data_IF_916778192208
#
_entry.id   IF_916778192208
#
_cell.length_a   1.000
_cell.length_b   1.000
_cell.length_c   1.000
_cell.angle_alpha   90.00
_cell.angle_beta   90.00
_cell.angle_gamma   90.00
#
_symmetry.space_group_name_H-M   'P 1'
#
loop_
_entity.id
_entity.type
_entity.pdbx_description
1 polymer ?
#
# COMPACT_ATOMS: atom_id res chain seq x y z
N UNK A 1 32.96 -3.00 -32.94
CA UNK A 1 32.91 -3.11 -31.38
C UNK A 1 31.37 -3.33 -30.89
N UNK A 2 31.30 -4.11 -29.77
CA UNK A 2 30.35 -4.48 -29.36
C UNK A 2 29.75 -3.87 -28.13
N UNK A 3 28.49 -3.09 -27.90
CA UNK A 3 28.61 -2.91 -26.35
C UNK A 3 27.58 -3.99 -25.56
N UNK A 4 28.31 -4.40 -24.73
CA UNK A 4 28.09 -5.43 -24.03
C UNK A 4 26.57 -5.84 -23.60
N UNK A 5 25.60 -6.93 -23.53
CA UNK A 5 24.81 -7.10 -23.34
C UNK A 5 25.25 -7.41 -21.03
N UNK A 6 25.03 -6.21 -20.30
CA UNK A 6 24.47 -6.93 -19.73
C UNK A 6 23.43 -7.44 -19.30
N UNK A 7 23.14 -8.50 -18.45
CA UNK A 7 22.54 -9.09 -17.89
C UNK A 7 22.57 -8.41 -16.36
N UNK A 8 21.64 -7.94 -16.52
CA UNK A 8 21.30 -7.29 -14.95
C UNK A 8 20.38 -8.01 -14.03
N UNK A 9 21.52 -9.09 -13.48
CA UNK A 9 20.82 -11.03 -12.43
C UNK A 9 19.64 -9.93 -11.12
N UNK A 10 19.57 -8.85 -11.29
CA UNK A 10 18.54 -8.38 -10.37
C UNK A 10 16.90 -7.84 -10.50
N UNK A 11 16.52 -7.78 -12.08
CA UNK A 11 15.54 -8.02 -12.12
C UNK A 11 14.47 -8.82 -12.59
N UNK A 12 13.78 -9.32 -11.89
CA UNK A 12 12.61 -10.54 -11.66
C UNK A 12 12.18 -10.53 -13.20
N UNK A 13 13.16 -11.66 -14.28
CA UNK A 13 12.39 -12.10 -15.41
C UNK A 13 10.88 -12.30 -15.27
N UNK A 14 10.00 -11.39 -15.77
CA UNK A 14 8.78 -11.76 -16.08
C UNK A 14 7.91 -13.51 -16.95
N UNK A 15 7.88 -13.73 -16.15
CA UNK A 15 6.71 -15.09 -16.13
C UNK A 15 6.20 -15.02 -17.54
N UNK A 16 6.50 -15.95 -18.70
CA UNK A 16 5.86 -16.18 -19.80
C UNK A 16 4.40 -16.48 -19.47
N UNK A 17 3.75 -15.43 -20.00
CA UNK A 17 1.86 -15.77 -19.90
C UNK A 17 2.06 -16.45 -21.19
N UNK A 18 1.30 -17.50 -21.57
CA UNK A 18 1.28 -17.90 -23.04
C UNK A 18 -0.28 -17.23 -22.92
N UNK A 19 -1.03 -17.51 -24.52
CA UNK A 19 -2.12 -16.52 -24.68
C UNK A 19 -3.51 -16.91 -23.81
N UNK A 20 -4.06 -15.72 -23.98
CA UNK A 20 -5.41 -15.88 -23.81
C UNK A 20 -6.13 -14.72 -23.22
N UNK A 21 -6.64 -13.76 -23.99
CA UNK A 21 -8.31 -12.79 -23.82
C UNK A 21 -8.25 -12.07 -22.61
N UNK A 22 -8.97 -11.00 -22.87
CA UNK A 22 -8.86 -9.82 -21.79
C UNK A 22 -10.05 -9.83 -20.77
N UNK A 23 -9.96 -11.08 -19.70
CA UNK A 23 -10.97 -11.44 -18.53
C UNK A 23 -11.01 -10.32 -18.02
N UNK A 24 -12.29 -10.34 -17.08
CA UNK A 24 -12.70 -9.23 -16.33
C UNK A 24 -11.90 -9.52 -14.85
N UNK A 25 -11.18 -8.50 -14.36
CA UNK A 25 -10.76 -8.25 -12.86
C UNK A 25 -9.43 -9.19 -12.30
N UNK A 26 -7.95 -9.21 -12.82
CA UNK A 26 -7.01 -9.40 -12.10
C UNK A 26 -6.95 -8.88 -10.71
N UNK A 27 -7.54 -9.11 -9.56
CA UNK A 27 -7.76 -8.69 -8.61
C UNK A 27 -6.13 -8.72 -7.55
N UNK A 28 -5.58 -7.54 -7.73
CA UNK A 28 -4.37 -7.84 -7.22
C UNK A 28 -4.67 -7.83 -5.74
N UNK A 29 -4.55 -9.49 -5.35
CA UNK A 29 -4.21 -9.66 -4.20
C UNK A 29 -3.57 -9.32 -3.00
N UNK A 30 -3.50 -8.13 -2.95
CA UNK A 30 -1.93 -7.99 -1.62
C UNK A 30 -2.75 -8.61 -0.66
N UNK A 31 -1.86 -9.60 -0.28
CA UNK A 31 -2.44 -11.11 1.04
C UNK A 31 -2.36 -9.83 2.60
N UNK A 32 -3.38 -9.16 2.66
CA UNK A 32 -3.91 -9.06 3.89
C UNK A 32 -3.54 -10.01 4.55
N UNK A 33 -2.39 -10.53 5.33
CA UNK A 33 -1.92 -11.86 6.30
C UNK A 33 -2.85 -10.81 7.43
N UNK A 34 -4.06 -10.41 7.51
CA UNK A 34 -4.65 -10.20 8.55
C UNK A 34 -4.09 -10.49 9.73
N UNK A 35 -2.85 -10.38 10.33
CA UNK A 35 -2.11 -10.71 11.87
C UNK A 35 -3.68 -10.49 12.78
N UNK A 36 -3.80 -11.63 13.35
CA UNK A 36 -5.12 -12.00 14.56
C UNK A 36 -4.59 -10.45 15.52
N UNK A 37 -6.03 -10.10 16.22
CA UNK A 37 -5.84 -8.90 16.65
C UNK A 37 -4.80 -8.81 18.34
N UNK A 38 -3.40 -8.41 17.56
CA UNK A 38 -2.37 -8.38 18.58
C UNK A 38 -2.32 -7.17 19.09
N UNK A 39 -3.31 -6.81 20.65
CA UNK A 39 -2.64 -5.76 21.70
C UNK A 39 -2.38 -4.97 21.31
N UNK A 40 -3.09 -3.86 21.62
CA UNK A 40 -2.34 -2.47 21.33
C UNK A 40 -1.44 -1.80 22.41
N UNK A 41 -0.02 -2.04 22.15
CA UNK A 41 0.91 -1.87 22.51
C UNK A 41 0.86 -0.11 23.03
N UNK A 42 0.07 0.51 24.10
CA UNK A 42 0.30 1.44 24.15
C UNK A 42 1.83 2.43 24.43
N UNK A 43 1.97 2.86 23.52
CA UNK A 43 3.37 3.58 23.41
C UNK A 43 3.44 4.47 24.78
N UNK A 44 3.61 4.00 25.65
CA UNK A 44 4.10 4.62 27.04
C UNK A 44 5.28 5.68 26.80
N UNK A 45 5.64 6.80 26.69
CA UNK A 45 6.53 7.58 26.76
C UNK A 45 7.42 7.15 28.57
N UNK A 46 8.32 6.14 27.92
CA UNK A 46 9.18 5.68 28.85
C UNK A 46 9.71 4.55 28.31
N UNK A 47 10.19 4.65 27.06
CA UNK A 47 11.21 3.08 26.65
C UNK A 47 12.27 3.15 27.54
N UNK A 48 12.65 2.22 28.92
CA UNK A 48 13.78 1.84 29.13
C UNK A 48 14.25 0.80 28.31
N UNK A 49 15.41 1.20 27.76
CA UNK A 49 15.79 0.16 27.04
C UNK A 49 16.42 -0.74 27.36
N UNK A 50 15.78 -2.03 28.28
CA UNK A 50 16.35 -3.03 28.74
C UNK A 50 15.67 -4.14 27.93
N UNK A 51 16.76 -4.35 27.16
CA UNK A 51 16.48 -5.81 26.58
C UNK A 51 17.01 -6.11 24.93
N UNK A 52 18.04 -5.38 24.38
CA UNK A 52 18.42 -5.78 23.09
C UNK A 52 19.41 -7.18 23.33
N UNK A 53 18.77 -7.98 23.35
CA UNK A 53 19.96 -9.52 23.21
C UNK A 53 20.47 -9.62 21.73
N UNK A 54 21.84 -9.02 21.80
CA UNK A 54 22.57 -9.32 20.35
C UNK A 54 22.45 -10.77 20.40
N UNK A 55 21.86 -11.76 19.59
CA UNK A 55 22.17 -12.94 18.73
C UNK A 55 22.94 -12.70 18.15
N UNK A 56 24.14 -12.66 18.45
CA UNK A 56 25.17 -12.94 17.72
C UNK A 56 26.77 -12.10 17.68
N UNK A 57 27.09 -12.46 19.26
CA UNK A 57 28.24 -11.70 19.81
C UNK A 57 29.24 -13.17 19.47
N UNK A 58 30.14 -13.14 18.41
CA UNK A 58 31.16 -14.23 18.27
C UNK A 58 32.21 -13.53 19.37
N UNK A 59 33.05 -14.75 19.63
CA UNK A 59 33.83 -14.86 21.04
C UNK A 59 35.16 -13.70 20.92
N UNK A 60 34.96 -13.26 21.96
CA UNK A 60 35.73 -12.24 22.28
C UNK A 60 37.21 -11.96 21.71
N UNK A 61 37.67 -13.15 21.16
CA UNK A 61 38.64 -13.48 20.34
C UNK A 61 39.22 -13.37 19.32
N UNK A 62 37.53 -13.72 18.66
CA UNK A 62 37.56 -12.90 17.22
C UNK A 62 37.63 -11.74 16.67
N UNK A 63 36.50 -10.93 17.49
CA UNK A 63 36.56 -9.30 17.82
C UNK A 63 38.04 -8.35 17.55
N UNK A 64 38.86 -9.07 18.23
CA UNK A 64 40.60 -9.04 18.56
C UNK A 64 40.90 -8.63 17.25
N UNK A 65 41.11 -10.11 16.36
CA UNK A 65 41.65 -9.83 15.23
C UNK A 65 41.15 -9.28 14.17
N UNK A 66 40.15 -9.04 14.10
CA UNK A 66 39.63 -7.93 12.88
C UNK A 66 39.47 -6.15 13.41
N UNK A 67 39.96 -6.24 14.67
CA UNK A 67 39.72 -4.76 15.38
C UNK A 67 41.10 -3.79 14.76
N UNK A 68 40.27 -3.50 13.83
CA UNK A 68 41.35 -1.84 13.05
C UNK A 68 41.40 -0.72 14.02
N UNK A 69 42.58 -0.36 14.32
CA UNK A 69 43.15 0.43 15.50
C UNK A 69 42.24 1.77 14.71
N UNK A 70 41.04 2.28 15.21
CA UNK A 70 41.01 3.53 14.88
C UNK A 70 40.95 4.79 16.00
N UNK A 71 41.78 5.81 15.46
CA UNK A 71 42.22 7.10 16.19
C UNK A 71 40.57 7.90 15.89
N UNK A 72 40.30 8.05 17.24
CA UNK A 72 39.08 8.56 17.51
C UNK A 72 39.62 10.43 18.51
N UNK A 73 38.98 11.49 17.58
CA UNK A 73 39.65 12.50 18.37
C UNK A 73 37.83 13.41 18.24
N UNK A 74 37.38 13.49 19.77
CA UNK A 74 38.37 14.10 21.02
C UNK A 74 38.83 12.95 22.17
N UNK A 75 38.04 11.46 21.56
CA UNK A 75 38.00 10.30 22.18
C UNK A 75 36.92 9.42 22.13
N UNK A 76 37.11 8.24 22.27
CA UNK A 76 35.67 6.77 21.86
C UNK A 76 34.54 7.42 22.64
N UNK A 77 34.77 7.73 24.11
CA UNK A 77 33.73 7.53 25.07
C UNK A 77 32.67 9.07 24.78
N UNK A 78 33.23 10.16 24.36
CA UNK A 78 32.60 11.07 23.87
C UNK A 78 32.06 11.16 22.43
N UNK A 79 32.96 10.27 21.57
CA UNK A 79 32.23 10.17 20.01
C UNK A 79 30.99 9.24 19.87
N UNK A 80 31.00 7.74 20.90
CA UNK A 80 30.58 7.51 20.93
C UNK A 80 28.70 8.08 21.34
N UNK A 81 29.00 8.44 22.36
CA UNK A 81 27.97 9.52 23.71
C UNK A 81 27.07 10.04 22.10
N UNK A 82 27.68 11.40 21.43
CA UNK A 82 27.44 12.02 20.59
C UNK A 82 26.68 11.06 19.12
N UNK A 83 27.14 10.30 18.90
CA UNK A 83 27.32 9.36 17.60
C UNK A 83 25.64 8.71 17.73
N UNK A 84 25.25 8.04 19.33
CA UNK A 84 24.16 7.00 19.84
C UNK A 84 23.42 8.83 19.69
N UNK A 85 23.53 9.60 20.34
CA UNK A 85 22.04 10.59 20.15
C UNK A 85 21.84 10.94 18.76
N UNK A 86 22.80 11.14 17.29
CA UNK A 86 22.45 11.25 16.42
C UNK A 86 21.83 10.66 15.87
N UNK A 87 22.22 9.57 15.87
CA UNK A 87 21.86 7.97 15.18
C UNK A 87 19.91 8.04 15.67
N UNK A 88 19.84 7.92 16.89
CA UNK A 88 18.70 7.90 17.36
C UNK A 88 17.89 9.01 17.01
N UNK A 89 18.33 9.73 16.30
CA UNK A 89 17.47 11.64 15.72
C UNK A 89 17.13 10.69 14.06
N UNK A 90 18.30 10.67 13.55
CA UNK A 90 18.40 10.21 12.27
C UNK A 90 17.07 9.21 12.40
N UNK A 91 17.27 7.97 13.04
CA UNK A 91 15.97 6.36 13.07
C UNK A 91 14.63 6.78 13.38
N UNK A 92 14.53 7.90 14.55
CA UNK A 92 13.15 8.51 14.57
C UNK A 92 12.53 9.37 13.31
N UNK A 93 13.05 9.95 12.53
CA UNK A 93 13.06 10.81 11.08
C UNK A 93 12.88 10.03 10.27
N UNK A 94 13.34 8.60 10.32
CA UNK A 94 13.14 7.91 8.90
C UNK A 94 11.76 6.70 9.64
N UNK A 95 11.33 6.61 10.39
CA UNK A 95 10.29 6.11 11.00
C UNK A 95 9.02 7.08 10.89
N UNK A 96 9.65 7.97 11.09
CA UNK A 96 8.22 9.23 10.73
C UNK A 96 8.27 9.03 9.15
N UNK A 97 8.98 9.10 8.19
CA UNK A 97 8.79 9.11 7.14
C UNK A 97 8.33 8.32 6.53
N UNK A 98 8.60 7.18 6.71
CA UNK A 98 7.58 5.52 6.55
C UNK A 98 6.54 5.88 6.92
N UNK A 99 6.29 6.35 8.31
CA UNK A 99 5.04 6.32 8.24
C UNK A 99 4.16 7.25 7.58
N UNK A 100 4.75 8.36 7.26
CA UNK A 100 4.19 9.25 6.25
C UNK A 100 3.44 8.52 5.12
N UNK A 101 4.86 7.88 4.46
CA UNK A 101 4.85 7.27 3.05
C UNK A 101 3.48 6.31 3.43
N UNK A 102 3.31 5.73 4.17
CA UNK A 102 2.02 4.59 4.38
C UNK A 102 1.03 5.06 4.38
N UNK A 103 0.74 6.19 5.33
CA UNK A 103 -0.32 7.15 5.78
C UNK A 103 -0.95 7.16 4.06
N UNK A 104 0.08 7.52 2.80
CA UNK A 104 -0.39 8.50 2.00
C UNK A 104 -0.79 7.47 0.98
N UNK A 105 0.00 5.83 1.05
CA UNK A 105 -0.22 4.46 -0.10
C UNK A 105 -1.71 4.63 0.42
N UNK A 106 -1.72 4.00 1.74
CA UNK A 106 -3.45 3.87 2.33
C UNK A 106 -4.36 4.99 2.04
N UNK A 107 -4.10 6.08 2.14
CA UNK A 107 -5.47 6.73 1.34
C UNK A 107 -5.55 7.28 -0.01
N UNK A 108 -4.38 6.73 -0.92
CA UNK A 108 -5.07 6.59 -2.23
C UNK A 108 -5.40 5.20 -2.67
N UNK A 109 -4.90 4.35 -1.97
CA UNK A 109 -5.97 3.20 -2.30
C UNK A 109 -7.46 3.05 -1.99
N UNK A 110 -7.61 3.84 -0.60
CA UNK A 110 -8.96 4.07 -0.07
C UNK A 110 -9.58 5.35 -1.09
N UNK A 111 -9.07 6.06 -1.49
CA UNK A 111 -9.80 6.83 -2.19
C UNK A 111 -9.87 6.13 -3.77
N UNK A 112 -9.01 5.55 -3.62
CA UNK A 112 -9.14 4.59 -5.64
C UNK A 112 -10.26 3.80 -5.32
N UNK A 113 -10.86 2.85 -4.21
CA UNK A 113 -11.78 2.09 -3.64
C UNK A 113 -13.11 3.30 -3.62
N UNK A 114 -12.66 4.13 -3.37
CA UNK A 114 -14.18 4.87 -2.92
C UNK A 114 -14.56 5.52 -4.48
N UNK A 115 -13.99 5.98 -5.39
CA UNK A 115 -14.21 6.23 -6.74
C UNK A 115 -14.40 4.92 -7.58
N UNK A 116 -14.00 3.75 -7.79
CA UNK A 116 -14.48 2.82 -8.25
C UNK A 116 -15.85 2.26 -7.76
N UNK A 117 -16.22 2.36 -6.49
CA UNK A 117 -17.50 2.27 -6.02
C UNK A 117 -18.70 3.44 -6.64
N UNK A 118 -18.09 4.52 -6.16
CA UNK A 118 -19.11 5.78 -6.86
C UNK A 118 -19.49 5.27 -8.53
N UNK A 119 -17.93 4.68 -9.34
CA UNK A 119 -18.27 4.50 -10.77
C UNK A 119 -19.53 3.32 -10.94
N UNK A 120 -19.63 2.28 -10.22
CA UNK A 120 -20.65 1.02 -9.89
C UNK A 120 -22.34 1.42 -9.73
N UNK A 121 -22.40 2.45 -8.67
CA UNK A 121 -23.47 3.45 -8.55
C UNK A 121 -23.74 3.90 -9.96
N UNK A 122 -23.25 5.01 -10.40
CA UNK A 122 -23.45 5.86 -11.36
C UNK A 122 -23.88 5.04 -12.87
N UNK A 123 -23.21 3.68 -12.92
CA UNK A 123 -23.69 2.56 -13.73
C UNK A 123 -25.33 2.29 -13.72
N UNK A 124 -25.45 1.92 -12.48
CA UNK A 124 -26.21 1.66 -12.01
C UNK A 124 -27.40 2.39 -11.96
N UNK A 125 -27.78 3.68 -11.60
CA UNK A 125 -28.26 4.50 -11.50
C UNK A 125 -28.72 5.13 -12.98
N UNK A 126 -27.81 4.94 -14.02
CA UNK A 126 -27.89 5.06 -15.17
C UNK A 126 -28.86 4.10 -16.27
N UNK A 127 -28.67 2.79 -15.59
CA UNK A 127 -29.42 1.62 -16.01
C UNK A 127 -31.02 2.14 -15.58
N UNK A 128 -31.32 2.24 -14.65
CA UNK A 128 -32.46 2.57 -13.87
C UNK A 128 -33.42 3.74 -14.29
N UNK A 129 -32.23 4.60 -15.04
CA UNK A 129 -33.00 6.17 -15.64
C UNK A 129 -33.03 5.51 -16.87
N UNK A 130 -32.66 4.95 -17.06
CA UNK A 130 -32.96 4.26 -19.16
C UNK A 130 -34.66 3.13 -18.90
N UNK A 131 -34.69 2.69 -17.39
CA UNK A 131 -35.69 1.96 -17.28
C UNK A 131 -36.81 2.80 -17.45
N UNK A 132 -36.62 3.32 -16.80
CA UNK A 132 -37.71 4.50 -15.91
C UNK A 132 -38.35 5.57 -17.25
N UNK A 133 -37.42 6.17 -17.71
CA UNK A 133 -37.83 6.58 -19.15
C UNK A 133 -38.26 5.95 -20.39
N UNK A 134 -38.19 4.68 -20.12
CA UNK A 134 -38.76 3.96 -21.39
C UNK A 134 -40.00 3.62 -20.63
N UNK A 135 -40.13 3.10 -19.55
CA UNK A 135 -41.55 3.19 -18.38
C UNK A 135 -42.17 4.41 -18.88
N UNK A 136 -41.82 5.77 -18.76
CA UNK A 136 -42.74 6.93 -18.95
C UNK A 136 -42.97 7.23 -19.93
N UNK A 137 -42.24 6.94 -21.49
CA UNK A 137 -43.03 6.65 -22.82
C UNK A 137 -43.83 5.88 -23.19
N UNK A 138 -43.85 4.43 -22.52
CA UNK A 138 -44.73 3.43 -22.88
C UNK A 138 -46.32 3.79 -21.68
N UNK A 139 -46.15 4.97 -20.61
CA UNK A 139 -47.46 4.81 -19.87
C UNK A 139 -47.73 6.05 -20.51
N UNK A 140 -47.19 7.11 -21.10
CA UNK A 140 -47.70 8.54 -22.26
C UNK A 140 -48.52 7.78 -23.27
N UNK A 141 -47.72 6.72 -23.72
CA UNK A 141 -48.72 6.14 -24.88
C UNK A 141 -49.97 5.10 -24.23
N UNK A 142 -49.81 4.58 -23.67
CA UNK A 142 -51.16 3.65 -23.25
C UNK A 142 -52.07 4.86 -22.73
N UNK A 143 -51.52 5.90 -22.29
CA UNK A 143 -52.96 7.08 -22.11
C UNK A 143 -53.44 7.72 -23.18
N UNK A 144 -52.62 7.79 -24.54
CA UNK A 144 -53.15 8.46 -25.95
C UNK A 144 -53.94 7.15 -26.59
N UNK A 145 -53.55 6.06 -26.41
CA UNK A 145 -54.38 4.72 -26.88
C UNK A 145 -55.95 4.77 -26.14
N UNK A 146 -56.02 4.33 -24.59
CA UNK A 146 -56.77 4.71 -24.18
C UNK A 146 -57.80 5.71 -24.37
N UNK A 147 -57.30 7.08 -24.60
CA UNK A 147 -57.78 8.23 -24.64
C UNK A 147 -58.62 7.81 -26.39
N UNK A 148 -58.00 7.76 -27.09
CA UNK A 148 -58.55 7.03 -28.30
C UNK A 148 -59.96 6.67 -28.52
N UNK A 149 -59.67 4.95 -27.81
CA UNK A 149 -60.54 3.95 -27.33
C UNK A 149 -61.57 4.36 -27.09
N UNK A 150 -61.75 5.73 -26.09
CA UNK A 150 -62.73 6.00 -25.43
C UNK A 150 -63.15 7.17 -26.01
N UNK A 151 -63.19 7.61 -27.00
CA UNK A 151 -63.76 8.40 -28.50
C UNK A 151 -64.87 8.32 -29.16
N UNK A 152 -63.74 6.56 -29.28
CA UNK A 152 -64.66 5.31 -30.72
C UNK A 152 -65.81 4.45 -30.17
N UNK A 153 -65.77 4.55 -29.23
CA UNK A 153 -67.57 3.57 -28.40
C UNK A 153 -68.12 4.42 -27.97
#
# INVERSE_FOLDING_TARGET
>A
MPRGQGDCRLCPRPLSEGGGGPGPGRRYAFRQHARPAARLHRVSTGCEIKGLKLEGSESEEELAAHATEFLFEPGPEAFLAYLLAHYLDIYLYEVLLNAKASEHSARMVAMKNATDNANEFIKDLTLEYNKMRQAGITTELLEIATAQLSIGA
#
